data_IF_683117019256
#
_entry.id   IF_683117019256
#
_cell.length_a   1.000
_cell.length_b   1.000
_cell.length_c   1.000
_cell.angle_alpha   90.00
_cell.angle_beta   90.00
_cell.angle_gamma   90.00
#
_symmetry.space_group_name_H-M   'P 1'
#
loop_
_entity.id
_entity.type
_entity.pdbx_description
1 polymer ?
#
# COMPACT_ATOMS: atom_id res chain seq x y z
N UNK A 1 -1.35 4.10 2.74
CA UNK A 1 0.13 4.67 2.63
C UNK A 1 0.38 5.06 1.60
N UNK A 2 0.33 4.84 0.01
CA UNK A 2 0.67 4.77 -1.50
C UNK A 2 -0.55 6.38 -1.58
N UNK A 3 -1.58 6.03 -1.30
CA UNK A 3 -2.41 6.71 -1.52
C UNK A 3 -2.34 8.44 -1.00
N UNK A 4 -1.76 8.75 -0.05
CA UNK A 4 -1.28 9.58 1.55
C UNK A 4 0.03 10.19 0.34
N UNK A 5 0.79 9.64 0.10
CA UNK A 5 1.97 10.21 -0.84
C UNK A 5 1.70 10.92 -2.30
N UNK A 6 0.29 10.63 -2.99
CA UNK A 6 -0.26 11.04 -3.98
C UNK A 6 -1.01 12.20 -3.42
N UNK A 7 -1.85 12.35 -2.64
CA UNK A 7 -2.55 13.80 -1.95
C UNK A 7 -1.94 15.04 -2.58
N UNK A 8 -2.71 16.04 -2.89
CA UNK A 8 -2.31 17.01 -3.53
C UNK A 8 -1.66 17.07 -4.94
N UNK A 9 -1.78 15.33 -5.79
CA UNK A 9 -0.90 15.56 -6.87
C UNK A 9 -2.02 15.24 -7.94
N UNK A 10 -1.45 14.72 -9.07
CA UNK A 10 -2.91 14.43 -10.34
C UNK A 10 -2.56 13.33 -10.49
N UNK A 11 -1.98 12.22 -9.88
CA UNK A 11 -1.78 11.03 -9.86
C UNK A 11 -2.13 9.85 -9.09
N UNK A 12 -3.43 10.59 -8.21
CA UNK A 12 -4.11 9.57 -7.69
C UNK A 12 -5.03 8.05 -8.56
N UNK A 13 -5.09 8.86 -9.49
CA UNK A 13 -6.12 7.73 -10.90
C UNK A 13 -5.09 6.47 -11.17
N UNK A 14 -4.65 6.01 -10.45
CA UNK A 14 -3.18 5.08 -10.68
C UNK A 14 -3.47 4.27 -10.82
N UNK A 15 -3.45 3.55 -12.21
CA UNK A 15 -3.69 1.82 -12.54
C UNK A 15 -2.30 1.22 -11.55
N UNK A 16 -2.78 0.86 -11.07
CA UNK A 16 -1.66 -0.29 -10.00
C UNK A 16 -0.71 -0.98 -10.66
N UNK A 17 -1.41 -2.20 -11.10
CA UNK A 17 -1.35 -2.78 -11.77
C UNK A 17 -0.60 -3.25 -12.84
N UNK A 18 -0.58 -1.92 -13.49
CA UNK A 18 0.34 -1.50 -15.03
C UNK A 18 0.74 -0.94 -14.74
N UNK A 19 1.43 -0.26 -13.64
CA UNK A 19 2.83 0.40 -12.94
C UNK A 19 3.39 -0.37 -12.11
N UNK A 20 2.97 -1.27 -10.98
CA UNK A 20 3.90 -2.73 -10.69
C UNK A 20 4.38 -3.53 -11.81
N UNK A 21 3.75 -3.81 -12.70
CA UNK A 21 4.07 -4.70 -13.95
C UNK A 21 5.01 -4.00 -14.52
N UNK A 22 5.08 -2.68 -14.64
CA UNK A 22 5.92 -1.83 -15.18
C UNK A 22 7.62 -1.50 -14.43
N UNK A 23 7.77 -1.75 -13.35
CA UNK A 23 8.56 -1.70 -12.45
C UNK A 23 9.28 -3.29 -12.52
N UNK A 24 8.26 -3.98 -12.56
CA UNK A 24 9.32 -5.76 -11.99
C UNK A 24 9.72 -5.90 -13.58
N UNK A 25 9.34 -5.40 -14.69
CA UNK A 25 10.17 -5.27 -15.35
C UNK A 25 11.07 -5.01 -15.93
N UNK A 26 11.28 -3.28 -15.54
CA UNK A 26 12.36 -2.99 -14.91
C UNK A 26 14.16 -3.76 -14.12
N UNK A 27 13.13 -3.85 -13.46
CA UNK A 27 14.42 -4.76 -12.13
C UNK A 27 14.64 -6.39 -12.67
N UNK A 28 13.41 -7.03 -13.34
CA UNK A 28 13.63 -8.08 -13.62
C UNK A 28 13.03 -7.84 -15.42
N UNK A 29 13.74 -8.24 -16.32
CA UNK A 29 13.35 -8.09 -17.81
C UNK A 29 12.75 -9.27 -17.95
N UNK A 30 12.61 -10.11 -17.62
CA UNK A 30 11.75 -11.17 -17.91
C UNK A 30 10.38 -11.90 -16.72
N UNK A 31 10.31 -11.12 -15.72
CA UNK A 31 9.28 -11.13 -14.99
C UNK A 31 8.17 -10.59 -15.25
N UNK A 32 6.72 -11.43 -15.45
CA UNK A 32 5.23 -11.60 -15.67
C UNK A 32 4.55 -11.02 -14.20
N UNK A 33 3.71 -9.69 -14.14
CA UNK A 33 3.53 -9.66 -12.67
C UNK A 33 1.66 -10.84 -13.22
N UNK A 34 1.77 -11.47 -11.88
CA UNK A 34 0.88 -12.77 -12.16
C UNK A 34 -0.38 -12.32 -10.93
N UNK A 35 -0.71 -11.24 -10.00
CA UNK A 35 -1.09 -11.29 -9.44
C UNK A 35 -1.41 -10.08 -8.39
N UNK A 36 -2.47 -9.13 -7.92
CA UNK A 36 -1.80 -7.87 -7.56
C UNK A 36 -2.88 -7.79 -5.98
N UNK A 37 -2.77 -7.62 -4.75
CA UNK A 37 -3.61 -7.89 -3.89
C UNK A 37 -3.09 -5.89 -2.97
N UNK A 38 -4.49 -5.78 -3.11
CA UNK A 38 -4.41 -4.11 -2.39
C UNK A 38 -5.17 -4.53 -0.81
N UNK A 39 -4.21 -3.86 0.17
CA UNK A 39 -4.69 -4.10 0.84
C UNK A 39 -4.85 -2.37 1.53
N UNK A 40 -6.30 -2.49 2.37
CA UNK A 40 -6.75 -0.76 2.29
C UNK A 40 -7.57 -0.92 3.75
N UNK A 41 -8.05 0.56 3.74
CA UNK A 41 -9.77 0.45 5.13
C UNK A 41 -10.10 1.64 4.85
N UNK A 42 -11.56 1.31 4.94
CA UNK A 42 -12.81 2.22 4.26
C UNK A 42 -12.30 3.55 4.75
N UNK A 43 -12.96 4.74 3.90
CA UNK A 43 -13.09 5.73 4.51
C UNK A 43 -13.40 6.11 5.28
N UNK A 44 -13.49 6.90 6.47
CA UNK A 44 -14.61 7.90 7.72
C UNK A 44 -15.21 8.76 7.00
N UNK A 45 -16.59 8.92 6.04
CA UNK A 45 -16.68 10.23 5.78
C UNK A 45 -16.44 11.39 7.08
N UNK A 46 -17.17 10.76 8.18
CA UNK A 46 -17.03 12.23 9.14
C UNK A 46 -15.84 12.80 9.20
N UNK A 47 -14.65 11.91 9.08
CA UNK A 47 -13.42 12.53 9.47
C UNK A 47 -12.51 12.60 8.12
N UNK A 48 -12.95 12.35 7.20
CA UNK A 48 -12.53 12.86 5.58
C UNK A 48 -12.48 14.23 5.33
N UNK A 49 -11.73 14.50 4.61
CA UNK A 49 -11.66 16.10 4.19
C UNK A 49 -12.69 16.48 3.23
N UNK A 50 -13.40 15.53 2.42
CA UNK A 50 -14.21 15.91 2.07
C UNK A 50 -15.73 15.79 2.15
N UNK A 51 -15.66 15.00 3.14
CA UNK A 51 -17.07 14.07 3.63
C UNK A 51 -16.86 12.61 2.76
N UNK A 52 -18.34 12.89 2.78
CA UNK A 52 -18.87 11.42 1.57
C UNK A 52 -18.22 11.33 0.09
N UNK A 53 -17.91 12.55 -0.24
CA UNK A 53 -16.98 12.51 -1.78
C UNK A 53 -15.67 11.86 -1.41
N UNK A 54 -15.24 12.06 -0.60
CA UNK A 54 -14.12 11.17 -0.23
C UNK A 54 -13.97 9.67 0.13
N UNK A 55 -15.30 9.59 0.64
CA UNK A 55 -15.33 7.32 0.40
C UNK A 55 -16.12 7.27 -1.03
N UNK A 56 -16.90 8.08 -1.62
CA UNK A 56 -16.97 7.63 -2.67
C UNK A 56 -15.98 7.73 -3.79
N UNK A 57 -15.22 8.07 -3.91
CA UNK A 57 -13.80 8.40 -4.49
C UNK A 57 -13.52 7.26 -4.20
N UNK A 58 -13.07 7.08 -3.13
CA UNK A 58 -12.12 5.69 -2.89
C UNK A 58 -12.43 4.92 -3.40
N UNK A 59 -14.54 4.24 -2.87
CA UNK A 59 -15.01 3.26 -3.76
C UNK A 59 -14.69 3.29 -5.29
N UNK A 60 -15.23 4.14 -5.82
CA UNK A 60 -14.82 4.45 -6.86
C UNK A 60 -13.34 3.81 -7.81
N UNK A 61 -12.47 4.01 -6.97
CA UNK A 61 -11.17 3.68 -7.24
C UNK A 61 -10.75 2.07 -7.20
N UNK A 62 -11.23 1.70 -5.83
CA UNK A 62 -11.49 -0.17 -5.64
C UNK A 62 -12.28 -0.39 -6.69
N UNK A 63 -13.44 -0.18 -7.08
CA UNK A 63 -13.94 -0.57 -8.73
C UNK A 63 -13.17 -0.64 -10.06
N UNK A 64 -12.55 0.58 -10.21
CA UNK A 64 -11.57 0.36 -11.01
C UNK A 64 -9.94 -0.53 -10.84
N UNK A 65 -9.97 -1.06 -9.83
CA UNK A 65 -8.89 -1.86 -9.23
C UNK A 65 -9.46 -2.96 -9.49
N UNK A 66 -10.73 -3.57 -8.98
CA UNK A 66 -11.14 -4.94 -9.04
C UNK A 66 -11.15 -5.33 -10.59
N UNK A 67 -11.74 -4.08 -11.53
CA UNK A 67 -11.73 -4.42 -12.90
C UNK A 67 -10.62 -4.86 -13.56
N UNK A 68 -9.37 -4.70 -12.79
CA UNK A 68 -8.08 -5.12 -13.79
C UNK A 68 -8.31 -6.22 -12.57
N UNK A 69 -8.74 -6.90 -12.25
CA UNK A 69 -7.94 -8.26 -11.17
C UNK A 69 -7.33 -8.45 -10.40
N UNK A 70 -7.39 -6.86 -9.39
CA UNK A 70 -6.48 -6.59 -8.35
C UNK A 70 -7.97 -7.86 -7.08
N UNK A 71 -7.35 -7.90 -6.20
CA UNK A 71 -7.95 -8.88 -4.88
C UNK A 71 -7.65 -7.51 -4.19
N UNK A 72 -8.79 -7.20 -3.04
CA UNK A 72 -9.04 -6.24 -2.55
C UNK A 72 -9.25 -6.57 -1.10
N UNK A 73 -8.75 -6.30 0.00
CA UNK A 73 -8.34 -6.91 1.40
C UNK A 73 -9.10 -5.63 2.38
N UNK A 74 -9.74 -5.61 3.32
CA UNK A 74 -10.36 -4.56 3.80
C UNK A 74 -9.68 -4.93 5.39
N UNK A 75 -8.93 -3.95 6.03
CA UNK A 75 -9.02 -3.66 7.82
C UNK A 75 -9.81 -2.86 8.21
N UNK A 76 -9.83 -2.43 9.30
CA UNK A 76 -10.87 -1.62 9.58
C UNK A 76 -10.30 -0.32 10.73
N UNK A 77 -10.98 0.93 10.37
CA UNK A 77 -10.96 1.88 11.37
C UNK A 77 -11.51 1.70 12.73
N UNK A 78 -10.65 1.86 13.68
CA UNK A 78 -11.29 2.35 15.21
C UNK A 78 -11.23 3.70 15.51
N UNK A 79 -12.85 4.21 16.08
CA UNK A 79 -12.66 5.69 16.53
C UNK A 79 -12.68 5.24 18.15
N UNK A 80 -11.48 5.99 19.49
CA UNK A 80 -11.63 5.78 20.21
C UNK A 80 -11.65 6.95 21.06
N UNK A 81 -12.33 7.34 21.97
CA UNK A 81 -12.03 8.68 22.80
C UNK A 81 -10.48 8.28 23.88
N UNK A 82 -9.52 9.14 23.55
CA UNK A 82 -8.24 8.66 24.69
C UNK A 82 -7.83 10.20 24.98
N UNK A 83 -6.89 9.97 25.94
CA UNK A 83 -5.64 11.28 26.08
C UNK A 83 -4.34 10.90 25.23
N UNK A 84 -4.00 12.23 25.08
CA UNK A 84 -2.35 12.68 24.71
C UNK A 84 -2.01 13.66 25.16
N UNK A 85 -0.86 13.65 25.60
CA UNK A 85 0.02 14.69 26.12
C UNK A 85 -0.35 15.87 24.99
N UNK A 86 -0.51 16.79 25.68
CA UNK A 86 -0.85 17.98 24.98
C UNK A 86 0.58 18.71 24.30
N UNK A 87 0.76 18.76 22.92
CA UNK A 87 1.77 19.37 22.17
C UNK A 87 1.77 21.17 22.37
N UNK A 88 2.73 21.41 22.71
CA UNK A 88 2.83 22.86 22.70
C UNK A 88 4.11 23.63 21.53
N UNK A 89 4.74 23.08 21.69
CA UNK A 89 5.89 23.17 20.25
C UNK A 89 6.85 21.91 20.55
N UNK A 90 8.00 22.16 19.79
CA UNK A 90 8.89 21.19 19.11
C UNK A 90 9.65 20.78 20.57
N UNK A 91 10.49 22.21 20.86
CA UNK A 91 11.28 21.90 22.39
C UNK A 91 10.52 21.47 23.47
N UNK A 92 9.73 21.89 23.37
CA UNK A 92 8.83 21.12 24.87
C UNK A 92 8.71 19.98 25.01
N UNK A 93 9.31 18.95 25.83
CA UNK A 93 9.00 17.80 26.04
C UNK A 93 7.52 17.57 26.61
N UNK A 94 6.56 16.38 25.92
CA UNK A 94 6.02 15.77 26.39
C UNK A 94 5.86 15.17 27.63
N UNK A 95 4.66 15.43 28.45
CA UNK A 95 4.28 15.71 30.09
C UNK A 95 3.16 14.78 29.92
N UNK A 96 3.18 13.67 31.39
CA UNK A 96 1.64 13.04 31.10
C UNK A 96 0.89 13.92 32.20
N UNK A 97 1.29 14.53 32.75
CA UNK A 97 0.17 15.68 33.66
C UNK A 97 -0.13 16.96 33.21
N UNK A 98 0.15 17.24 31.74
CA UNK A 98 -1.01 17.89 30.52
C UNK A 98 -1.07 17.19 29.52
N UNK A 99 -2.31 16.89 29.87
CA UNK A 99 -3.24 15.83 28.59
C UNK A 99 -4.50 16.43 28.38
N UNK A 100 -4.29 16.56 27.04
CA UNK A 100 -5.78 16.85 26.51
C UNK A 100 -6.77 15.43 26.23
N UNK A 101 -8.34 15.77 25.76
CA UNK A 101 -9.10 14.38 25.32
C UNK A 101 -9.08 14.25 23.56
N UNK A 102 -8.28 13.37 23.07
CA UNK A 102 -8.44 13.54 21.65
C UNK A 102 -9.72 12.20 21.08
N UNK A 103 -9.95 12.72 19.93
CA UNK A 103 -10.46 11.60 19.44
C UNK A 103 -9.02 10.69 18.30
N UNK A 104 -8.79 9.45 18.61
CA UNK A 104 -7.98 8.83 18.26
C UNK A 104 -8.26 7.90 16.85
N UNK A 105 -8.26 8.13 15.79
CA UNK A 105 -8.57 7.14 14.67
C UNK A 105 -6.91 5.97 14.26
N UNK A 106 -7.55 4.81 14.47
CA UNK A 106 -6.55 3.50 14.24
C UNK A 106 -7.55 2.91 13.13
N UNK A 107 -6.03 2.55 12.51
CA UNK A 107 -6.55 1.52 11.48
C UNK A 107 -6.11 0.25 12.11
N UNK A 108 -6.84 -0.86 11.97
CA UNK A 108 -6.60 -2.16 12.24
C UNK A 108 -6.61 -3.46 11.58
N UNK A 109 -5.39 -4.33 11.55
CA UNK A 109 -5.51 -5.45 10.90
C UNK A 109 -4.70 -5.37 9.51
N UNK A 110 -4.73 -4.25 8.33
CA UNK A 110 -4.21 -4.39 7.51
C UNK A 110 -2.96 -4.86 7.68
N UNK A 111 -1.44 -4.45 8.69
CA UNK A 111 -0.84 -4.82 8.26
C UNK A 111 -0.47 -6.42 8.88
N UNK A 112 -1.48 -6.74 9.51
CA UNK A 112 -1.54 -8.37 9.90
C UNK A 112 -2.12 -9.22 8.61
N UNK A 113 -2.96 -8.36 7.50
CA UNK A 113 -3.44 -8.90 6.70
C UNK A 113 -2.15 -9.43 5.79
N UNK A 114 -1.64 -8.13 5.36
CA UNK A 114 -0.46 -8.36 4.48
C UNK A 114 0.72 -9.60 4.81
N UNK A 115 0.71 -9.27 6.48
CA UNK A 115 1.80 -10.39 6.54
C UNK A 115 1.21 -11.84 6.45
N UNK A 116 0.04 -11.91 6.92
CA UNK A 116 -0.71 -13.08 6.94
C UNK A 116 -0.48 -13.71 5.49
N UNK A 117 -1.44 -12.98 4.89
CA UNK A 117 -1.30 -13.30 3.14
C UNK A 117 -0.51 -13.56 2.46
N UNK A 118 1.08 -12.63 2.41
CA UNK A 118 2.19 -12.97 1.95
C UNK A 118 2.60 -14.33 2.43
N UNK A 119 2.91 -14.37 3.81
CA UNK A 119 3.11 -16.06 4.42
C UNK A 119 2.24 -17.03 3.45
N UNK A 120 1.09 -17.03 3.43
CA UNK A 120 0.43 -18.06 3.30
C UNK A 120 0.69 -17.87 2.05
N UNK A 121 0.67 -16.91 1.01
CA UNK A 121 1.12 -17.31 -0.47
C UNK A 121 2.21 -17.84 -0.71
N UNK A 122 3.47 -17.98 -0.07
CA UNK A 122 4.81 -18.79 0.32
C UNK A 122 3.93 -20.16 0.46
N UNK A 123 4.05 -20.19 1.18
CA UNK A 123 3.35 -21.45 1.85
C UNK A 123 2.35 -22.57 1.10
N UNK A 124 1.40 -21.80 -0.01
CA UNK A 124 0.80 -22.53 -0.98
C UNK A 124 2.01 -22.67 -2.08
N UNK A 125 2.32 -21.68 -2.44
CA UNK A 125 3.59 -21.68 -3.88
C UNK A 125 4.47 -22.73 -3.76
N UNK A 126 5.16 -23.12 -2.25
CA UNK A 126 5.84 -24.07 -2.15
C UNK A 126 5.48 -25.16 -2.13
N UNK A 127 4.13 -25.74 -2.08
CA UNK A 127 3.47 -26.92 -2.30
C UNK A 127 2.92 -27.45 -3.54
N UNK A 128 3.24 -26.35 -4.87
CA UNK A 128 3.18 -26.83 -5.94
C UNK A 128 4.44 -27.19 -6.71
N UNK A 129 4.15 -27.92 -7.84
CA UNK A 129 5.34 -28.34 -8.38
C UNK A 129 6.16 -26.82 -9.32
N UNK A 130 7.43 -26.75 -9.39
CA UNK A 130 8.50 -25.86 -9.43
C UNK A 130 7.81 -24.65 -10.66
N UNK A 131 7.22 -25.56 -11.67
CA UNK A 131 6.93 -24.46 -13.29
C UNK A 131 5.83 -24.04 -12.73
N UNK A 132 5.20 -24.17 -12.09
CA UNK A 132 3.67 -23.33 -11.59
C UNK A 132 3.66 -22.95 -10.04
N UNK A 133 5.23 -22.48 -9.68
CA UNK A 133 5.09 -21.45 -8.34
C UNK A 133 5.62 -19.54 -9.17
N UNK A 134 4.75 -18.88 -8.30
CA UNK A 134 5.58 -17.88 -8.29
C UNK A 134 6.66 -17.68 -7.80
N UNK A 135 7.85 -16.81 -8.48
CA UNK A 135 9.26 -17.15 -8.60
C UNK A 135 9.30 -16.04 -7.61
N UNK A 136 8.49 -14.60 -7.17
CA UNK A 136 8.66 -13.75 -6.49
C UNK A 136 7.89 -13.14 -5.71
N UNK A 137 7.90 -12.63 -4.74
CA UNK A 137 6.96 -11.43 -3.83
C UNK A 137 7.14 -9.92 -3.54
N UNK A 138 6.55 -9.40 -4.35
CA UNK A 138 6.92 -7.95 -4.01
C UNK A 138 6.08 -7.25 -3.15
N UNK A 139 6.65 -6.52 -2.05
CA UNK A 139 5.86 -5.77 -0.93
C UNK A 139 5.61 -4.34 -1.47
N UNK A 140 4.81 -3.63 -1.75
CA UNK A 140 4.78 -2.10 -1.40
C UNK A 140 4.39 -1.44 -0.48
N UNK A 141 5.40 -1.43 0.04
CA UNK A 141 5.22 -0.64 2.06
C UNK A 141 6.59 -0.01 2.06
N UNK A 142 6.77 1.49 2.68
CA UNK A 142 7.94 1.58 3.38
C UNK A 142 8.28 1.68 4.86
N UNK A 143 6.60 0.74 5.88
CA UNK A 143 6.40 0.49 7.01
C UNK A 143 7.51 -0.74 7.49
N UNK A 144 8.36 -0.63 8.42
CA UNK A 144 9.06 -1.12 9.41
C UNK A 144 8.37 -2.63 9.96
N UNK A 145 7.29 -2.23 10.58
CA UNK A 145 6.14 -3.67 11.11
C UNK A 145 6.26 -4.70 9.75
N UNK A 146 6.54 -4.78 8.38
CA UNK A 146 6.58 -5.42 7.69
C UNK A 146 8.34 -6.58 8.21
N UNK A 147 9.03 -5.99 9.06
CA UNK A 147 10.08 -6.81 8.82
C UNK A 147 10.06 -8.02 9.33
N UNK A 148 9.06 -8.20 10.30
CA UNK A 148 9.32 -9.63 10.97
C UNK A 148 8.52 -10.66 10.00
N UNK A 149 7.47 -10.26 9.27
CA UNK A 149 7.51 -11.28 8.14
C UNK A 149 8.39 -11.43 7.17
N UNK A 150 9.13 -10.20 6.23
CA UNK A 150 9.95 -10.50 5.32
C UNK A 150 10.93 -11.55 5.96
N UNK A 151 11.52 -11.43 7.14
CA UNK A 151 12.28 -12.68 7.80
C UNK A 151 11.88 -13.96 7.86
N UNK A 152 10.35 -14.06 8.27
CA UNK A 152 9.72 -15.04 8.40
C UNK A 152 10.16 -16.01 6.77
N UNK A 153 9.86 -15.12 5.95
CA UNK A 153 9.56 -15.78 4.42
C UNK A 153 11.18 -15.99 4.42
N UNK A 154 11.64 -15.41 3.89
CA UNK A 154 13.30 -15.22 3.87
C UNK A 154 13.76 -17.00 4.67
N UNK A 155 13.48 -17.04 6.06
CA UNK A 155 13.88 -18.03 6.72
C UNK A 155 13.02 -19.39 6.20
N UNK A 156 12.02 -19.32 5.91
CA UNK A 156 11.52 -20.61 5.33
C UNK A 156 11.21 -20.75 4.29
N UNK A 157 11.15 -19.58 3.54
CA UNK A 157 10.79 -20.10 1.80
C UNK A 157 12.13 -19.55 1.05
N UNK A 158 13.64 -20.00 1.23
CA UNK A 158 14.83 -19.33 1.19
C UNK A 158 15.20 -19.46 -1.01
N UNK A 159 14.10 -20.24 -1.73
CA UNK A 159 14.15 -20.07 -3.04
C UNK A 159 13.23 -19.39 -3.67
N UNK A 160 12.55 -18.66 -2.40
CA UNK A 160 11.58 -17.72 -3.37
C UNK A 160 12.01 -15.89 -2.74
N UNK A 161 12.21 -15.31 -4.01
CA UNK A 161 12.71 -13.75 -4.56
C UNK A 161 11.69 -12.94 -3.40
N UNK A 162 12.29 -12.15 -2.85
CA UNK A 162 11.55 -10.67 -2.22
C UNK A 162 11.76 -9.55 -2.54
N UNK A 163 11.08 -9.16 -3.45
CA UNK A 163 11.37 -7.52 -3.66
C UNK A 163 10.22 -6.63 -2.73
N UNK A 164 11.04 -5.10 -2.56
CA UNK A 164 9.83 -4.27 -2.17
C UNK A 164 9.92 -2.94 -3.05
N UNK A 165 9.20 -2.28 -2.88
CA UNK A 165 8.87 -1.16 -3.51
C UNK A 165 8.10 -0.41 -2.60
N UNK A 166 9.14 0.77 -2.10
CA UNK A 166 8.91 1.87 -1.41
C UNK A 166 7.95 3.42 -2.00
N UNK A 167 6.91 2.83 -1.13
CA UNK A 167 5.75 4.19 -2.29
C UNK A 167 6.35 5.67 -1.90
N UNK A 168 7.67 6.02 -2.43
CA UNK A 168 7.77 7.16 -2.40
C UNK A 168 8.21 7.59 -4.07
N UNK A 169 7.42 8.93 -3.67
CA UNK A 169 7.47 9.73 -4.91
C UNK A 169 9.00 10.51 -5.15
N UNK A 170 9.57 10.49 -6.33
CA UNK A 170 10.60 11.30 -6.83
C UNK A 170 10.35 12.84 -6.21
N UNK A 171 11.03 13.22 -5.72
CA UNK A 171 11.45 14.90 -5.13
C UNK A 171 10.90 14.71 -3.66
N UNK A 172 10.60 13.89 -3.55
CA UNK A 172 10.66 13.51 -1.52
C UNK A 172 11.78 12.71 -0.80
N UNK A 173 12.33 13.83 0.06
CA UNK A 173 13.98 12.92 0.51
C UNK A 173 13.21 12.26 1.64
N UNK A 174 13.16 10.43 1.49
CA UNK A 174 12.93 9.79 2.58
C UNK A 174 14.12 8.95 2.53
N UNK A 175 14.72 8.63 3.70
CA UNK A 175 15.45 7.36 3.63
C UNK A 175 14.93 5.99 3.30
N UNK A 176 15.63 5.17 2.80
CA UNK A 176 15.20 3.52 2.98
C UNK A 176 15.49 3.12 4.14
N UNK A 177 14.69 2.22 4.57
CA UNK A 177 14.35 1.90 5.75
C UNK A 177 15.04 0.52 5.69
N UNK A 178 16.47 0.68 7.04
CA UNK A 178 17.73 -0.49 6.80
C UNK A 178 16.97 -1.66 7.40
N UNK A 179 16.15 -1.66 8.06
CA UNK A 179 15.12 -3.01 8.17
C UNK A 179 14.38 -3.90 7.18
N UNK A 180 14.33 -3.24 6.30
CA UNK A 180 13.76 -3.95 5.18
C UNK A 180 14.40 -4.36 4.44
N UNK A 181 15.90 -3.68 3.87
CA UNK A 181 16.79 -3.75 3.00
C UNK A 181 17.37 -5.14 3.45
N UNK A 182 17.45 -5.78 4.91
CA UNK A 182 17.85 -6.77 5.19
C UNK A 182 17.75 -8.25 4.25
N UNK A 183 16.38 -8.34 4.40
CA UNK A 183 15.33 -9.60 3.79
C UNK A 183 15.15 -9.39 2.43
N UNK A 184 15.05 -8.16 1.88
CA UNK A 184 15.22 -8.87 0.17
C UNK A 184 16.07 -8.80 -0.41
N UNK A 185 15.73 -9.53 -2.11
CA UNK A 185 17.05 -9.50 -2.86
C UNK A 185 16.92 -8.05 -3.34
N UNK A 186 15.64 -7.42 -3.25
CA UNK A 186 15.91 -6.08 -4.42
C UNK A 186 15.33 -5.19 -3.79
N UNK A 187 15.41 -3.40 -3.50
CA UNK A 187 14.54 -2.74 -3.45
C UNK A 187 14.68 -1.69 -4.34
N UNK A 188 13.10 -1.53 -4.65
CA UNK A 188 12.70 0.10 -5.31
C UNK A 188 12.53 1.02 -4.88
N UNK A 189 13.54 2.07 -4.56
CA UNK A 189 13.39 3.45 -3.63
C UNK A 189 12.35 4.14 -4.07
N UNK A 190 12.11 4.37 -5.22
CA UNK A 190 11.28 5.76 -5.75
C UNK A 190 10.82 5.75 -7.03
N UNK A 191 9.21 6.12 -6.93
CA UNK A 191 8.32 6.02 -7.87
C UNK A 191 8.64 7.34 -8.65
N UNK A 192 9.29 7.34 -10.56
CA UNK A 192 9.28 8.91 -10.65
C UNK A 192 7.80 9.33 -10.97
N UNK A 193 8.15 10.69 -11.28
CA UNK A 193 7.01 11.26 -11.78
C UNK A 193 6.33 11.31 -13.02
N UNK A 194 7.29 10.63 -13.85
CA UNK A 194 7.13 10.24 -15.29
C UNK A 194 6.01 8.68 -15.22
N UNK A 195 6.63 8.05 -14.59
CA UNK A 195 5.80 6.51 -13.97
C UNK A 195 4.51 6.52 -13.66
N UNK A 196 4.36 7.69 -12.90
CA UNK A 196 2.94 8.11 -11.87
C UNK A 196 2.26 8.24 -13.06
N UNK A 197 2.34 9.70 -14.23
CA UNK A 197 1.73 10.21 -15.02
C UNK A 197 1.54 9.20 -15.89
N UNK A 198 2.59 8.20 -16.55
CA UNK A 198 2.10 7.47 -17.75
C UNK A 198 0.76 6.42 -17.08
N UNK A 199 1.43 5.84 -15.92
CA UNK A 199 0.14 4.80 -16.00
C UNK A 199 -1.05 5.32 -14.99
N UNK A 200 -1.49 6.12 -15.62
CA UNK A 200 -3.04 6.46 -14.78
C UNK A 200 -3.93 5.70 -16.14
N UNK A 201 -4.91 5.57 -15.29
CA UNK A 201 -6.30 4.69 -15.61
C UNK A 201 -7.21 5.58 -16.95
N UNK A 202 -7.73 5.21 -17.48
CA UNK A 202 -8.22 6.45 -18.45
C UNK A 202 -9.61 7.06 -17.19
N UNK A 203 -10.14 7.88 -17.95
CA UNK A 203 -11.05 9.13 -17.22
C UNK A 203 -12.50 8.06 -16.99
N UNK A 204 -12.66 7.37 -17.60
CA UNK A 204 -13.81 6.03 -17.83
C UNK A 204 -13.63 5.07 -17.52
N UNK A 205 -13.73 3.97 -17.01
CA UNK A 205 -13.47 2.55 -17.09
C UNK A 205 -14.79 1.62 -17.01
N UNK A 206 -15.32 1.12 -17.46
CA UNK A 206 -16.19 -0.06 -18.07
C UNK A 206 -16.15 -1.06 -16.67
N UNK A 207 -16.97 -1.09 -15.94
CA UNK A 207 -17.13 -2.36 -14.52
C UNK A 207 -18.36 -2.94 -14.62
N UNK A 208 -18.55 -4.19 -14.25
CA UNK A 208 -19.58 -4.94 -14.38
C UNK A 208 -20.80 -4.48 -13.96
N UNK A 209 -20.96 -3.69 -13.03
CA UNK A 209 -22.15 -3.15 -12.04
C UNK A 209 -22.29 -1.64 -12.89
N UNK A 210 -21.54 -0.72 -12.25
CA UNK A 210 -21.32 0.41 -12.49
C UNK A 210 -19.96 1.40 -12.74
N UNK A 211 -20.13 1.77 -14.03
CA UNK A 211 -18.30 2.77 -14.64
C UNK A 211 -17.88 2.69 -13.15
N UNK A 212 -16.74 2.84 -13.35
CA UNK A 212 -15.64 4.01 -12.87
C UNK A 212 -15.29 5.40 -13.43
N UNK A 213 -15.67 6.24 -13.20
CA UNK A 213 -15.18 7.57 -13.91
C UNK A 213 -14.23 8.13 -12.83
N UNK A 214 -13.63 8.95 -13.23
CA UNK A 214 -11.93 9.39 -12.43
C UNK A 214 -12.85 10.68 -11.63
N UNK A 215 -12.38 11.07 -10.29
CA UNK A 215 -12.93 11.90 -9.41
C UNK A 215 -13.09 13.36 -10.23
N UNK A 216 -13.48 14.36 -10.51
CA UNK A 216 -13.32 15.58 -10.61
C UNK A 216 -12.01 16.57 -10.39
N UNK A 217 -11.80 16.05 -8.71
CA UNK A 217 -10.53 16.62 -7.57
C UNK A 217 -9.39 15.45 -7.97
N UNK A 218 -9.38 14.78 -8.68
CA UNK A 218 -8.24 13.78 -8.62
C UNK A 218 -7.48 14.33 -9.79
#
# INVERSE_FOLDING_TARGET
MFYGLLAGTPYKWLDLPALLAHIIRIEHCDSTLAAVSFFTSGVKPSLASRGIASKEAQDTYIRALISRGVDVYYGRHQLESGKAPRFVDKATAASRDDQVEIWKLEEKETDVHIAISMYRLAARQAALPLELRVEQLVLVSADTDMTPALRALREDFPGLQLGVILPHREGIQRTAPGSLKQYVNWMRQVVTNAELARYQFPARIPTRKKPADKPAYW
#
